data_IF_375041868085
#
_entry.id   IF_375041868085
#
_cell.length_a   1.000
_cell.length_b   1.000
_cell.length_c   1.000
_cell.angle_alpha   90.00
_cell.angle_beta   90.00
_cell.angle_gamma   90.00
#
_symmetry.space_group_name_H-M   'P 1'
#
loop_
_entity.id
_entity.type
_entity.pdbx_description
1 polymer ?
#
# COMPACT_ATOMS: atom_id res chain seq x y z
N UNK A 1 -9.37 -4.33 19.29
CA UNK A 1 -8.56 -3.81 18.21
C UNK A 1 -8.81 -4.66 17.12
N UNK A 2 -10.02 -4.11 16.61
CA UNK A 2 -10.86 -5.01 15.05
C UNK A 2 -9.72 -4.83 14.21
N UNK A 3 -9.10 -5.95 14.11
CA UNK A 3 -8.02 -5.73 13.01
C UNK A 3 -8.98 -6.11 11.56
N UNK A 4 -9.29 -5.19 11.13
CA UNK A 4 -10.14 -5.45 9.42
C UNK A 4 -9.19 -6.09 8.19
N UNK A 5 -8.87 -7.73 9.07
CA UNK A 5 -7.98 -8.59 8.24
C UNK A 5 -9.25 -8.48 6.61
N UNK A 6 -9.81 -8.70 6.43
CA UNK A 6 -10.27 -8.62 5.11
C UNK A 6 -10.61 -7.30 3.92
N UNK A 7 -10.16 -6.60 4.88
CA UNK A 7 -10.41 -4.49 4.27
C UNK A 7 -9.05 -4.36 4.36
N UNK A 8 -8.02 -4.71 4.16
CA UNK A 8 -6.55 -4.44 4.80
C UNK A 8 -5.74 -3.23 3.59
N UNK A 9 -6.60 -3.99 2.39
CA UNK A 9 -6.38 -3.07 1.19
C UNK A 9 -7.03 -2.13 0.13
N UNK A 10 -7.19 -1.58 0.79
CA UNK A 10 -7.88 -0.47 0.51
C UNK A 10 -6.66 0.60 -0.32
N UNK A 11 -6.35 0.03 -1.43
CA UNK A 11 -5.15 0.88 -2.50
C UNK A 11 -6.13 2.06 -2.39
N UNK A 12 -7.20 2.47 -2.66
CA UNK A 12 -7.75 3.75 -3.22
C UNK A 12 -7.99 4.83 -1.67
N UNK A 13 -7.58 4.60 -0.44
CA UNK A 13 -8.08 4.97 0.49
C UNK A 13 -7.11 5.95 0.77
N UNK A 14 -6.94 7.34 1.86
CA UNK A 14 -6.38 7.96 2.51
C UNK A 14 -6.32 7.09 3.92
N UNK A 15 -4.71 7.14 3.95
CA UNK A 15 -4.41 6.40 5.30
C UNK A 15 -3.38 7.81 6.32
N UNK A 16 -3.41 7.35 7.30
CA UNK A 16 -2.44 8.60 7.80
C UNK A 16 -1.73 7.32 9.32
N UNK A 17 -0.33 8.48 9.12
CA UNK A 17 0.09 7.92 10.26
C UNK A 17 -0.09 8.66 11.61
N UNK A 18 -0.30 7.75 12.95
CA UNK A 18 -0.48 8.69 13.99
C UNK A 18 0.68 8.12 15.16
N UNK A 19 0.81 9.56 15.94
CA UNK A 19 1.02 9.08 17.48
C UNK A 19 0.13 9.42 18.45
N UNK A 20 0.34 8.54 19.37
CA UNK A 20 -0.86 8.38 20.12
C UNK A 20 -0.14 8.21 21.89
N UNK A 21 -0.68 9.18 22.41
CA UNK A 21 -0.30 9.70 23.68
C UNK A 21 -1.38 8.52 24.58
N UNK A 22 -0.82 7.81 25.14
CA UNK A 22 -1.76 6.74 26.33
C UNK A 22 -1.70 6.75 27.44
N UNK A 23 -2.58 6.80 28.35
CA UNK A 23 -2.07 6.89 29.75
C UNK A 23 -2.75 6.06 30.15
N UNK A 24 -1.94 4.40 30.86
CA UNK A 24 -2.28 3.02 31.74
C UNK A 24 -2.43 3.26 33.19
N UNK A 25 -3.20 2.72 33.98
CA UNK A 25 -2.60 3.09 35.28
C UNK A 25 -1.73 2.19 35.37
N UNK A 26 -1.09 2.26 36.88
CA UNK A 26 0.23 1.12 37.11
C UNK A 26 -0.51 -0.09 37.40
N UNK A 27 0.37 -1.03 37.29
CA UNK A 27 -0.04 -2.47 37.23
C UNK A 27 -1.51 -2.90 36.16
N UNK A 28 -1.56 -2.24 35.27
CA UNK A 28 -3.52 -2.72 34.75
C UNK A 28 -2.18 -2.44 32.79
N UNK A 29 -1.16 -3.43 32.97
CA UNK A 29 -0.86 -4.22 31.93
C UNK A 29 0.09 -5.22 32.25
N UNK A 30 -0.67 -6.67 30.85
CA UNK A 30 0.23 -7.77 31.65
C UNK A 30 1.78 -7.65 31.81
N UNK A 31 1.62 -8.80 32.84
CA UNK A 31 3.54 -9.21 33.05
C UNK A 31 3.80 -9.51 31.73
N UNK A 32 5.08 -8.83 31.16
CA UNK A 32 5.64 -9.86 29.98
C UNK A 32 5.18 -9.65 28.74
N UNK A 33 4.74 -10.92 27.87
CA UNK A 33 3.83 -10.78 26.88
C UNK A 33 3.21 -11.84 27.20
N UNK A 34 1.97 -11.74 26.24
CA UNK A 34 1.23 -13.29 25.90
C UNK A 34 1.53 -13.34 24.46
N UNK A 35 1.61 -15.06 24.25
CA UNK A 35 2.24 -15.71 22.80
C UNK A 35 1.11 -15.89 22.25
N UNK A 36 0.78 -15.48 20.71
CA UNK A 36 -0.35 -15.36 20.13
C UNK A 36 -0.03 -15.91 18.66
N UNK A 37 1.31 -16.77 19.12
CA UNK A 37 1.80 -17.24 17.37
C UNK A 37 0.91 -18.34 16.98
N UNK A 38 0.48 -18.58 17.91
CA UNK A 38 -0.90 -20.22 17.57
C UNK A 38 -2.12 -19.70 17.37
N UNK A 39 -2.35 -18.68 17.56
CA UNK A 39 -3.85 -18.11 16.78
C UNK A 39 -3.88 -17.42 15.25
N UNK A 40 -5.15 -17.92 15.47
CA UNK A 40 -5.19 -17.71 13.86
C UNK A 40 -5.61 -16.15 13.85
N UNK A 41 -5.50 -15.21 14.76
CA UNK A 41 -6.05 -13.51 14.62
C UNK A 41 -5.69 -13.31 16.24
N UNK A 42 -5.25 -12.36 16.49
CA UNK A 42 -5.36 -11.82 17.93
C UNK A 42 -6.21 -11.55 18.15
N UNK A 43 -7.06 -12.52 18.70
CA UNK A 43 -8.43 -12.12 19.25
C UNK A 43 -8.40 -11.53 21.04
N UNK A 44 -7.90 -10.71 21.23
CA UNK A 44 -7.78 -10.17 22.52
C UNK A 44 -9.59 -9.38 22.25
N UNK A 45 -10.39 -9.23 23.01
CA UNK A 45 -11.54 -8.84 23.29
C UNK A 45 -11.34 -7.82 24.21
N UNK A 46 -12.22 -7.00 24.44
CA UNK A 46 -12.71 -5.75 25.40
C UNK A 46 -13.08 -6.87 27.01
N UNK A 47 -13.79 -7.93 27.13
CA UNK A 47 -14.17 -8.56 27.71
C UNK A 47 -13.23 -9.10 27.83
N UNK A 48 -11.64 -9.62 27.20
CA UNK A 48 -10.59 -10.17 28.30
C UNK A 48 -9.70 -9.13 29.02
N UNK A 49 -9.43 -8.25 28.47
CA UNK A 49 -9.19 -7.03 29.34
C UNK A 49 -10.32 -6.58 30.61
N UNK A 50 -11.15 -6.97 30.32
CA UNK A 50 -12.10 -6.66 31.49
C UNK A 50 -12.15 -7.66 32.61
N UNK A 51 -11.97 -9.36 32.11
CA UNK A 51 -11.30 -10.50 33.12
C UNK A 51 -10.48 -10.01 34.29
N UNK A 52 -9.27 -9.65 33.14
CA UNK A 52 -8.46 -9.44 34.16
C UNK A 52 -7.66 -8.11 34.57
N UNK A 53 -8.77 -7.33 34.36
CA UNK A 53 -8.77 -5.77 35.08
C UNK A 53 -7.20 -5.40 34.30
N UNK A 54 -7.45 -5.51 32.85
CA UNK A 54 -6.05 -4.66 32.35
C UNK A 54 -6.62 -3.70 31.41
N UNK A 55 -6.28 -2.70 31.23
CA UNK A 55 -5.84 -1.26 30.29
C UNK A 55 -5.27 -1.77 29.00
N UNK A 56 -4.42 -2.67 29.19
CA UNK A 56 -3.48 -2.98 27.77
C UNK A 56 -2.77 -4.46 27.76
N UNK A 57 -2.98 -5.08 26.68
CA UNK A 57 -2.01 -6.24 26.73
C UNK A 57 -0.69 -6.41 25.41
N UNK A 58 0.26 -6.34 25.86
CA UNK A 58 1.39 -6.73 24.81
C UNK A 58 1.54 -8.48 24.55
N UNK A 59 0.99 -8.31 23.15
CA UNK A 59 1.51 -9.52 22.60
C UNK A 59 2.10 -9.80 21.35
N UNK A 60 2.55 -11.40 21.03
CA UNK A 60 3.16 -11.58 19.55
C UNK A 60 2.39 -12.53 18.97
N UNK A 61 2.25 -11.56 17.64
CA UNK A 61 1.18 -11.64 16.49
C UNK A 61 2.38 -12.77 15.35
N UNK A 62 1.31 -13.43 14.65
CA UNK A 62 2.43 -14.56 13.83
C UNK A 62 2.22 -13.93 12.44
N UNK A 63 1.27 -12.73 12.35
CA UNK A 63 1.32 -11.77 11.16
C UNK A 63 2.25 -10.61 11.41
N UNK A 64 2.70 -10.20 12.31
CA UNK A 64 3.64 -9.21 12.39
C UNK A 64 4.95 -9.25 11.83
N UNK A 65 5.53 -8.04 11.42
CA UNK A 65 6.91 -8.32 11.06
C UNK A 65 7.90 -8.97 12.14
N UNK A 66 8.87 -10.04 12.68
CA UNK A 66 9.48 -10.34 13.01
C UNK A 66 10.50 -9.22 13.39
N UNK A 67 10.18 -9.49 15.26
CA UNK A 67 10.75 -8.26 15.94
C UNK A 67 10.01 -7.26 16.34
N UNK A 68 8.71 -7.25 15.64
CA UNK A 68 7.06 -6.20 16.36
C UNK A 68 6.44 -6.99 17.50
N UNK A 69 6.38 -6.20 18.76
CA UNK A 69 5.60 -6.88 19.67
C UNK A 69 4.24 -5.60 19.57
N UNK A 70 3.29 -6.48 19.37
CA UNK A 70 1.69 -5.02 19.13
C UNK A 70 1.19 -5.16 20.62
N UNK A 71 0.84 -4.08 20.71
CA UNK A 71 -0.05 -3.69 21.99
C UNK A 71 -1.52 -3.23 21.50
N UNK A 72 -2.36 -4.40 22.09
CA UNK A 72 -3.48 -3.70 22.54
C UNK A 72 -4.19 -2.98 23.75
N UNK A 73 -4.87 -2.05 23.46
CA UNK A 73 -5.39 -0.87 24.25
C UNK A 73 -6.53 -0.94 24.55
N UNK A 74 -7.29 -0.52 25.79
CA UNK A 74 -8.82 0.17 26.10
C UNK A 74 -8.69 1.96 25.27
N UNK A 75 -9.95 1.68 24.49
CA UNK A 75 -10.19 3.26 23.94
C UNK A 75 -10.06 4.08 24.81
N UNK A 76 -10.25 4.22 26.00
CA UNK A 76 -10.21 4.91 27.05
C UNK A 76 -8.86 5.39 27.50
N UNK A 77 -8.03 4.54 27.34
CA UNK A 77 -6.50 5.06 27.60
C UNK A 77 -6.30 6.27 26.41
N UNK A 78 -6.54 5.99 25.39
CA UNK A 78 -5.99 7.48 24.45
C UNK A 78 -6.25 8.50 24.93
N UNK A 79 -5.62 9.08 25.42
CA UNK A 79 -5.55 10.83 25.52
C UNK A 79 -5.60 11.66 25.00
N UNK A 80 -4.55 11.26 24.11
CA UNK A 80 -4.72 12.65 22.48
C UNK A 80 -4.15 12.02 21.24
N UNK A 81 -4.11 12.32 20.10
CA UNK A 81 -3.47 12.22 19.17
C UNK A 81 -2.42 12.81 18.20
N UNK A 82 -1.70 13.10 17.88
CA UNK A 82 -0.81 13.63 16.32
C UNK A 82 -0.92 12.59 15.16
N UNK A 83 -1.78 13.29 14.33
CA UNK A 83 -1.53 12.97 12.90
C UNK A 83 -0.69 13.57 11.46
N UNK A 84 -0.31 12.88 10.63
CA UNK A 84 -0.19 13.28 9.46
C UNK A 84 -0.67 12.19 8.40
N UNK A 85 -1.14 13.02 7.25
CA UNK A 85 -2.07 12.16 5.82
C UNK A 85 -0.39 11.54 5.45
N UNK A 86 -0.72 10.44 4.67
CA UNK A 86 0.50 9.36 4.25
C UNK A 86 -0.57 9.61 2.63
N UNK A 87 0.41 9.88 1.62
CA UNK A 87 1.66 9.92 1.66
C UNK A 87 2.31 11.37 2.12
N UNK A 88 3.82 11.87 3.17
CA UNK A 88 4.32 12.84 3.81
C UNK A 88 4.51 14.06 2.16
N UNK A 89 3.57 15.03 1.59
CA UNK A 89 3.47 15.40 0.34
C UNK A 89 5.20 16.58 0.92
N UNK A 90 5.13 17.06 1.88
CA UNK A 90 6.19 17.76 2.42
C UNK A 90 7.60 17.24 2.47
N UNK A 91 7.76 16.12 2.26
CA UNK A 91 9.21 15.57 2.58
C UNK A 91 9.65 14.54 1.46
N UNK A 92 8.58 14.50 0.29
CA UNK A 92 8.52 14.01 -0.95
C UNK A 92 10.26 13.95 -1.54
N UNK A 93 10.97 13.47 -1.75
CA UNK A 93 12.12 13.29 -2.34
C UNK A 93 12.37 13.90 -3.75
N UNK A 94 12.93 14.63 -4.40
CA UNK A 94 13.13 15.37 -5.10
C UNK A 94 13.07 14.54 -6.36
N UNK A 95 12.67 15.59 -7.87
CA UNK A 95 12.72 15.05 -8.88
C UNK A 95 14.15 14.53 -9.31
N UNK A 96 14.73 12.90 -9.99
CA UNK A 96 15.30 13.09 -10.89
C UNK A 96 15.39 13.90 -12.38
N UNK A 97 15.89 15.28 -12.71
CA UNK A 97 15.57 15.65 -14.17
C UNK A 97 16.10 13.98 -15.27
N UNK A 98 14.89 14.37 -16.35
CA UNK A 98 15.23 13.64 -16.90
C UNK A 98 15.28 11.85 -17.21
N UNK A 99 15.28 11.16 -15.92
CA UNK A 99 15.06 10.27 -15.48
C UNK A 99 14.55 9.28 -15.92
N UNK A 100 13.35 9.83 -16.34
CA UNK A 100 12.04 8.86 -16.28
C UNK A 100 11.02 9.63 -17.73
N UNK A 101 11.57 10.31 -18.49
CA UNK A 101 11.29 11.34 -19.62
C UNK A 101 10.93 9.69 -20.71
N UNK A 102 11.82 8.79 -20.56
CA UNK A 102 12.10 7.89 -21.91
C UNK A 102 11.11 7.19 -21.59
N UNK A 103 10.66 6.64 -20.40
CA UNK A 103 9.60 5.42 -19.71
C UNK A 103 8.40 6.06 -20.29
N UNK A 104 8.40 7.75 -19.70
CA UNK A 104 6.89 8.37 -19.84
C UNK A 104 6.32 8.31 -21.57
N UNK A 105 7.30 7.99 -21.98
CA UNK A 105 7.52 8.66 -23.82
C UNK A 105 6.70 6.66 -23.75
N UNK A 106 7.79 6.08 -23.49
CA UNK A 106 7.31 4.39 -23.74
C UNK A 106 5.84 3.69 -23.25
N UNK A 107 6.01 4.38 -21.90
CA UNK A 107 4.50 4.05 -21.80
C UNK A 107 3.43 4.74 -22.06
N UNK A 108 3.21 5.62 -22.70
CA UNK A 108 2.23 6.52 -23.45
C UNK A 108 2.13 6.07 -24.87
N UNK A 109 3.15 5.59 -25.12
CA UNK A 109 2.95 5.12 -26.66
C UNK A 109 2.45 3.50 -26.60
N UNK A 110 2.89 2.87 -25.84
CA UNK A 110 2.33 1.54 -25.49
C UNK A 110 0.89 1.43 -25.22
N UNK A 111 0.05 2.16 -24.38
CA UNK A 111 -0.73 2.19 -24.18
C UNK A 111 -1.61 2.94 -25.39
N UNK A 112 -1.38 3.43 -26.26
CA UNK A 112 -1.92 4.36 -27.37
C UNK A 112 -2.56 2.88 -29.02
N UNK A 113 -0.98 2.11 -28.45
CA UNK A 113 -1.08 0.82 -28.80
C UNK A 113 -2.11 -0.05 -28.94
N UNK A 114 -1.91 -0.03 -27.30
CA UNK A 114 -2.60 -1.41 -26.93
C UNK A 114 -4.15 -0.65 -26.67
N UNK A 115 -4.63 0.21 -26.77
CA UNK A 115 -6.13 0.60 -26.77
C UNK A 115 -6.86 0.44 -28.09
N UNK A 116 -5.86 1.31 -28.88
CA UNK A 116 -6.04 1.03 -30.62
C UNK A 116 -6.10 -0.53 -31.10
N UNK A 117 -5.43 -1.22 -30.16
CA UNK A 117 -5.36 -3.22 -30.62
C UNK A 117 -6.80 -3.21 -29.86
N UNK A 118 -7.18 -3.02 -28.55
CA UNK A 118 -8.30 -3.64 -28.15
C UNK A 118 -9.47 -2.91 -28.59
N UNK A 119 -9.76 -1.56 -29.13
CA UNK A 119 -10.62 -1.19 -29.77
C UNK A 119 -11.22 -1.82 -30.96
N UNK A 120 -10.01 -2.34 -31.78
CA UNK A 120 -10.25 -3.28 -32.95
C UNK A 120 -11.00 -4.43 -32.40
N UNK A 121 -10.28 -5.09 -31.42
CA UNK A 121 -11.04 -6.43 -30.77
C UNK A 121 -12.48 -6.56 -30.24
N UNK A 122 -12.83 -5.37 -29.94
CA UNK A 122 -13.94 -4.91 -29.24
C UNK A 122 -14.81 -4.33 -30.19
N UNK A 123 -14.55 -4.24 -31.49
CA UNK A 123 -15.55 -3.83 -32.98
C UNK A 123 -16.26 -5.33 -33.07
N UNK A 124 -15.27 -6.70 -32.72
CA UNK A 124 -15.76 -8.05 -33.05
C UNK A 124 -16.97 -8.43 -32.73
N UNK A 125 -17.92 -8.63 -32.57
CA UNK A 125 -19.18 -8.95 -31.94
C UNK A 125 -19.29 -10.30 -30.87
N UNK A 126 -19.42 -9.85 -29.75
CA UNK A 126 -18.91 -10.67 -28.01
C UNK A 126 -19.33 -11.91 -28.70
N UNK A 127 -20.32 -12.10 -29.47
CA UNK A 127 -20.74 -14.05 -29.53
C UNK A 127 -19.14 -14.59 -30.61
N UNK A 128 -18.73 -13.81 -31.36
CA UNK A 128 -17.63 -14.51 -32.00
C UNK A 128 -16.26 -14.08 -31.84
N UNK A 129 -16.39 -13.07 -30.23
CA UNK A 129 -15.05 -12.58 -29.89
C UNK A 129 -14.97 -14.53 -28.60
N UNK A 130 -16.14 -14.54 -28.40
CA UNK A 130 -16.29 -15.91 -27.12
C UNK A 130 -15.94 -17.03 -28.22
N UNK A 131 -16.64 -17.49 -29.35
CA UNK A 131 -16.34 -18.57 -30.16
C UNK A 131 -14.82 -18.68 -30.95
N UNK A 132 -13.93 -17.44 -31.02
CA UNK A 132 -13.02 -17.28 -31.23
C UNK A 132 -11.51 -17.22 -29.92
N UNK A 133 -11.86 -17.27 -28.74
CA UNK A 133 -11.48 -17.86 -27.64
C UNK A 133 -11.94 -18.91 -26.91
N UNK A 134 -12.64 -20.22 -28.02
CA UNK A 134 -12.53 -21.15 -27.72
C UNK A 134 -12.29 -21.82 -28.85
N UNK A 135 -11.49 -21.48 -29.75
CA UNK A 135 -10.72 -22.03 -30.98
C UNK A 135 -11.93 -22.34 -31.90
N UNK A 136 -13.22 -22.15 -32.02
CA UNK A 136 -14.09 -22.14 -32.67
C UNK A 136 -14.00 -21.77 -34.11
N UNK A 137 -13.54 -19.89 -34.14
CA UNK A 137 -13.43 -19.58 -35.46
C UNK A 137 -11.56 -18.97 -35.16
N UNK A 138 -10.76 -18.78 -36.37
CA UNK A 138 -9.67 -17.93 -36.67
C UNK A 138 -10.20 -16.70 -36.00
N UNK A 139 -8.68 -16.37 -35.65
CA UNK A 139 -8.42 -14.54 -34.60
C UNK A 139 -8.15 -13.80 -36.64
N UNK A 140 -8.89 -13.20 -36.52
CA UNK A 140 -8.63 -12.79 -38.40
C UNK A 140 -8.02 -11.82 -38.15
N UNK A 141 -6.67 -11.97 -38.71
CA UNK A 141 -5.39 -11.56 -38.90
C UNK A 141 -4.51 -11.46 -37.71
N UNK A 142 -4.87 -11.96 -36.71
CA UNK A 142 -4.20 -12.48 -35.34
C UNK A 142 -4.43 -11.17 -34.29
N UNK A 143 -5.85 -10.55 -34.68
CA UNK A 143 -5.91 -9.34 -33.72
C UNK A 143 -5.57 -9.19 -32.08
N UNK A 144 -6.34 -10.43 -32.06
CA UNK A 144 -6.62 -11.10 -30.49
C UNK A 144 -4.53 -11.49 -29.68
N UNK A 145 -4.27 -12.04 -30.50
CA UNK A 145 -2.85 -12.42 -30.23
C UNK A 145 -1.81 -11.26 -29.77
N UNK A 146 -2.36 -9.85 -31.25
CA UNK A 146 -1.67 -9.14 -31.21
C UNK A 146 -1.85 -7.64 -30.20
N UNK A 147 -3.21 -7.64 -29.68
CA UNK A 147 -3.81 -7.15 -28.85
C UNK A 147 -3.06 -7.67 -27.46
N UNK A 148 -3.15 -8.94 -27.10
CA UNK A 148 -2.95 -9.30 -25.55
C UNK A 148 -0.95 -9.13 -25.80
N UNK A 149 0.10 -9.54 -27.38
CA UNK A 149 1.27 -9.06 -27.22
C UNK A 149 1.33 -7.53 -26.45
N UNK A 150 0.84 -6.58 -26.99
CA UNK A 150 0.72 -5.38 -26.53
C UNK A 150 0.55 -4.69 -25.13
N UNK A 151 -0.38 -5.72 -24.51
CA UNK A 151 -0.90 -5.58 -23.13
C UNK A 151 0.39 -6.38 -22.67
N UNK A 152 0.70 -7.13 -22.84
CA UNK A 152 1.88 -7.65 -22.15
C UNK A 152 3.24 -6.59 -21.84
N UNK A 153 3.48 -6.31 -22.98
CA UNK A 153 4.67 -5.38 -23.55
C UNK A 153 4.14 -4.05 -22.75
N UNK A 154 3.01 -3.68 -22.50
CA UNK A 154 2.24 -2.08 -21.33
C UNK A 154 2.78 -2.67 -20.26
N UNK A 155 2.48 -4.23 -19.78
CA UNK A 155 3.10 -4.45 -18.41
C UNK A 155 4.11 -4.87 -17.80
N UNK A 156 4.99 -4.68 -19.16
CA UNK A 156 6.41 -4.95 -18.80
C UNK A 156 7.11 -3.72 -18.55
N UNK A 157 6.65 -2.87 -19.61
CA UNK A 157 6.78 -1.73 -19.48
C UNK A 157 6.91 -0.57 -18.16
N UNK A 158 5.62 -1.17 -17.36
CA UNK A 158 5.04 -0.57 -16.07
C UNK A 158 6.19 -1.20 -15.16
N UNK A 159 6.74 -2.48 -15.22
CA UNK A 159 7.63 -2.93 -14.17
C UNK A 159 8.82 -2.52 -14.44
N UNK A 160 9.21 -2.00 -15.99
CA UNK A 160 10.83 -1.62 -15.95
C UNK A 160 10.51 -0.07 -15.36
N UNK A 161 9.56 0.87 -15.26
CA UNK A 161 9.33 1.95 -14.40
C UNK A 161 9.62 1.80 -12.80
N UNK A 162 9.01 0.78 -12.06
CA UNK A 162 9.18 0.27 -11.00
C UNK A 162 10.09 0.14 -10.37
N UNK A 163 10.63 -0.66 -11.23
CA UNK A 163 12.23 -1.34 -11.06
C UNK A 163 13.53 -0.10 -11.01
N UNK A 164 13.16 0.95 -11.93
CA UNK A 164 13.74 2.18 -11.95
C UNK A 164 13.71 3.01 -10.77
N UNK A 165 12.26 3.37 -10.58
CA UNK A 165 11.95 4.43 -9.11
C UNK A 165 12.59 3.29 -7.92
N UNK A 166 12.63 2.05 -7.90
CA UNK A 166 12.78 2.04 -6.92
C UNK A 166 14.17 1.91 -6.37
N UNK A 167 15.00 1.71 -7.83
CA UNK A 167 16.58 1.93 -7.76
C UNK A 167 17.42 3.12 -7.34
N UNK A 168 16.08 4.45 -7.67
CA UNK A 168 16.78 5.53 -7.68
C UNK A 168 16.01 5.62 -6.39
N UNK A 169 14.97 5.71 -5.83
CA UNK A 169 14.79 6.39 -4.50
C UNK A 169 14.25 5.31 -3.12
N UNK A 170 14.75 4.35 -3.14
CA UNK A 170 14.91 3.46 -1.94
C UNK A 170 16.58 2.43 -1.75
N UNK A 171 17.95 3.49 -2.24
CA UNK A 171 18.77 2.87 -2.43
C UNK A 171 19.29 2.62 -0.74
N UNK A 172 18.77 2.89 0.07
CA UNK A 172 18.80 2.20 1.87
C UNK A 172 17.99 1.53 1.88
N UNK A 173 17.40 1.21 1.09
CA UNK A 173 16.32 0.08 2.00
C UNK A 173 16.31 -1.46 1.53
N UNK A 174 16.43 -2.60 2.41
CA UNK A 174 16.38 -4.23 1.71
C UNK A 174 15.34 -4.68 1.06
N UNK A 175 16.20 -5.84 0.43
CA UNK A 175 15.15 -5.80 -0.97
C UNK A 175 14.03 -6.60 -0.59
N UNK A 176 13.28 -7.10 0.90
CA UNK A 176 13.06 -7.53 1.17
C UNK A 176 11.54 -6.72 1.23
N UNK A 177 11.91 -5.13 2.28
CA UNK A 177 11.27 -4.44 2.16
C UNK A 177 10.72 -3.43 0.88
N UNK A 178 11.69 -3.15 0.19
CA UNK A 178 11.64 -3.00 -1.51
C UNK A 178 10.68 -3.63 -2.04
N UNK A 179 10.53 -5.04 -2.01
CA UNK A 179 9.47 -5.96 -2.20
C UNK A 179 8.30 -5.58 -1.91
N UNK A 180 7.78 -5.57 -0.65
CA UNK A 180 6.62 -5.54 -0.11
C UNK A 180 6.26 -3.94 -0.50
N UNK A 181 6.72 -2.44 -0.62
CA UNK A 181 6.75 -1.31 -0.79
C UNK A 181 6.50 -1.62 -2.15
N UNK A 182 7.16 -2.19 -3.24
CA UNK A 182 6.49 -2.26 -4.53
C UNK A 182 5.51 -2.99 -4.84
N UNK A 183 4.98 -4.06 -4.12
CA UNK A 183 3.35 -4.99 -3.99
C UNK A 183 2.01 -3.84 -3.65
N UNK A 184 2.50 -3.08 -2.43
CA UNK A 184 1.46 -1.64 -1.95
C UNK A 184 1.46 -0.76 -2.64
N UNK A 185 2.17 -0.27 -3.70
CA UNK A 185 2.34 0.46 -4.73
C UNK A 185 1.72 0.37 -6.54
N UNK A 186 1.92 -1.59 -6.17
CA UNK A 186 1.02 -2.20 -7.37
C UNK A 186 -0.74 -2.11 -7.01
N UNK A 187 -0.48 -2.52 -5.69
CA UNK A 187 -2.32 -2.17 -4.97
C UNK A 187 -2.44 -0.83 -5.35
N UNK A 188 -1.98 0.08 -5.06
CA UNK A 188 -3.07 1.63 -5.18
C UNK A 188 -2.78 1.69 -6.63
N UNK A 189 -2.07 1.27 -7.45
CA UNK A 189 -2.24 1.66 -9.16
C UNK A 189 -2.94 0.60 -9.46
N UNK A 190 -3.73 -0.50 -9.27
CA UNK A 190 -4.09 -1.63 -9.54
C UNK A 190 -5.87 -1.07 -8.76
N UNK A 191 -5.93 -0.18 -8.11
CA UNK A 191 -7.28 0.35 -7.33
C UNK A 191 -7.63 1.80 -7.80
N UNK A 192 -6.34 2.40 -8.77
CA UNK A 192 -6.99 3.83 -9.15
C UNK A 192 -5.88 3.51 -11.00
N UNK A 193 -6.72 2.83 -11.88
CA UNK A 193 -6.60 2.42 -13.23
C UNK A 193 -6.57 3.25 -14.37
N UNK A 194 -6.54 4.37 -13.91
CA UNK A 194 -6.72 5.52 -14.85
C UNK A 194 -5.31 6.97 -14.55
N UNK A 195 -4.46 5.84 -13.68
CA UNK A 195 -2.74 6.93 -13.05
C UNK A 195 -2.50 6.85 -14.13
N UNK A 196 -1.68 7.88 -14.42
CA UNK A 196 -0.73 8.81 -15.37
C UNK A 196 0.36 7.99 -14.72
N UNK A 197 1.48 7.72 -15.65
CA UNK A 197 3.17 7.28 -14.88
C UNK A 197 3.57 7.99 -14.02
N UNK A 198 3.58 9.88 -14.61
CA UNK A 198 4.11 10.72 -13.99
C UNK A 198 3.21 11.05 -12.41
N UNK A 199 1.86 10.50 -12.17
CA UNK A 199 1.07 10.79 -11.03
C UNK A 199 1.45 9.53 -9.96
N UNK A 200 1.70 8.12 -10.69
CA UNK A 200 2.38 7.19 -10.39
C UNK A 200 3.65 7.44 -9.62
N UNK A 201 4.33 7.83 -10.63
CA UNK A 201 6.20 8.29 -10.11
C UNK A 201 6.15 9.37 -9.12
N UNK A 202 5.49 10.38 -8.67
CA UNK A 202 5.29 11.36 -7.62
C UNK A 202 4.61 10.46 -6.30
N UNK A 203 3.70 9.90 -7.35
CA UNK A 203 3.18 8.93 -5.57
C UNK A 203 4.52 8.62 -4.91
N UNK A 204 5.30 7.74 -5.77
CA UNK A 204 5.65 6.66 -5.38
C UNK A 204 6.92 7.43 -4.62
N UNK A 205 7.26 8.57 -5.23
CA UNK A 205 8.65 9.69 -4.51
C UNK A 205 8.07 10.06 -3.01
N UNK A 206 6.73 10.19 -2.71
CA UNK A 206 6.52 10.60 -2.02
C UNK A 206 6.47 9.26 -0.88
N UNK A 207 5.79 8.41 -1.13
CA UNK A 207 5.74 6.95 -0.26
C UNK A 207 7.28 6.48 -0.09
N UNK A 208 7.79 6.63 -0.63
CA UNK A 208 9.86 6.58 -0.25
C UNK A 208 10.36 7.48 0.64
N UNK A 209 9.65 8.63 0.92
CA UNK A 209 10.29 9.37 2.23
C UNK A 209 9.63 8.45 3.46
N UNK A 210 8.54 7.95 3.78
CA UNK A 210 8.18 7.24 4.66
C UNK A 210 9.56 5.89 4.94
N UNK A 211 10.31 5.35 3.79
CA UNK A 211 11.27 4.66 4.65
C UNK A 211 12.87 5.45 4.24
N UNK A 212 13.03 5.99 3.87
CA UNK A 212 14.63 6.98 3.31
C UNK A 212 14.75 8.24 4.07
N UNK A 213 13.22 8.86 4.88
CA UNK A 213 12.98 9.64 5.63
C UNK A 213 12.32 9.87 6.98
N UNK A 214 12.52 8.58 7.27
CA UNK A 214 11.46 8.07 8.57
C UNK A 214 11.59 9.00 9.68
N UNK A 215 13.21 9.66 9.74
CA UNK A 215 13.41 9.99 11.30
C UNK A 215 13.00 11.79 11.21
N UNK A 216 12.58 12.18 9.80
CA UNK A 216 12.17 13.21 9.67
C UNK A 216 10.46 13.38 9.65
N UNK A 217 9.80 11.99 9.03
CA UNK A 217 8.82 11.71 9.19
C UNK A 217 8.20 11.51 10.27
N UNK A 218 8.70 11.36 11.30
CA UNK A 218 8.18 10.75 12.72
C UNK A 218 8.23 12.29 13.29
N UNK A 219 9.53 12.90 12.98
CA UNK A 219 9.36 14.53 13.32
C UNK A 219 8.14 15.09 12.98
N UNK A 220 7.88 15.61 11.76
CA UNK A 220 7.12 15.66 11.21
C UNK A 220 5.47 15.21 12.13
N UNK A 221 5.19 14.44 12.45
CA UNK A 221 4.07 13.92 13.29
C UNK A 221 3.98 14.24 14.65
N UNK A 222 5.37 14.37 15.06
CA UNK A 222 6.14 15.09 16.57
C UNK A 222 5.51 16.83 16.46
N UNK A 223 5.47 17.21 15.45
CA UNK A 223 4.94 18.83 15.88
C UNK A 223 3.67 19.19 15.66
N UNK A 224 2.96 18.28 14.93
CA UNK A 224 1.72 18.26 14.94
C UNK A 224 0.87 18.91 16.26
N UNK A 225 -0.04 19.83 16.29
CA UNK A 225 -1.02 19.97 17.25
C UNK A 225 -1.33 18.11 17.79
N UNK A 226 -1.24 18.50 19.56
CA UNK A 226 -1.86 17.59 20.02
C UNK A 226 -3.61 17.62 19.95
N UNK A 227 -4.65 16.43 19.18
CA UNK A 227 -5.89 16.26 19.52
C UNK A 227 -6.17 15.87 20.70
N UNK A 228 -6.26 16.01 21.98
CA UNK A 228 -7.50 15.67 22.91
C UNK A 228 -8.67 15.16 22.55
N UNK A 229 -8.86 13.98 23.19
CA UNK A 229 -9.76 13.15 23.15
C UNK A 229 -10.78 12.70 24.07
N UNK A 230 -10.31 13.45 25.23
CA UNK A 230 -10.92 13.13 26.09
C UNK A 230 -12.28 14.51 26.16
N UNK A 231 -11.70 15.85 25.79
CA UNK A 231 -12.46 16.61 25.77
C UNK A 231 -13.82 16.82 24.86
N UNK A 232 -14.19 15.98 23.83
CA UNK A 232 -15.08 15.14 23.21
C UNK A 232 -16.25 14.52 23.66
#
# INVERSE_FOLDING_TARGET
>A
MLRRMHDEHDGGSQFYLYRVAIRLQPGRINPGYRDENHDEAAQLSISDLDSDDLDAVRYLNVHEGTGVLSLAIRPETIDAVQRIAIPPHDLTLPLIPHLLDRDFKDLAHAKGEMEAAQAKVESIPHSRRRMMYFGVYDDPGGLAKKAGDLEHRYIDLWHQLECRLAENYLPGVSPSIQRDFNEAMASWKSANPTVEPEEFASRYRSMTALLERSVDVIGQVSRQPWRDLRAS
#
